data_IF_239552454213
#
_entry.id   IF_239552454213
#
_cell.length_a   1.000
_cell.length_b   1.000
_cell.length_c   1.000
_cell.angle_alpha   90.00
_cell.angle_beta   90.00
_cell.angle_gamma   90.00
#
_symmetry.space_group_name_H-M   'P 1'
#
loop_
_entity.id
_entity.type
_entity.pdbx_description
1 polymer ?
#
# COMPACT_ATOMS: atom_id res chain seq x y z
N UNK A 1 -12.07 23.11 1.47
CA UNK A 1 -10.80 22.98 2.37
C UNK A 1 -9.58 22.35 2.62
N UNK A 2 -9.59 21.24 2.30
CA UNK A 2 -8.27 20.57 2.26
C UNK A 2 -7.66 21.31 0.95
N UNK A 3 -8.35 20.77 0.06
CA UNK A 3 -7.52 21.23 -1.47
C UNK A 3 -7.04 22.75 -1.28
N UNK A 4 -7.79 23.52 -0.20
CA UNK A 4 -7.42 25.11 -0.27
C UNK A 4 -6.08 24.94 0.63
N UNK A 5 -6.34 24.30 1.83
CA UNK A 5 -5.07 24.04 2.83
C UNK A 5 -3.64 23.54 2.16
N UNK A 6 -3.77 22.99 0.96
CA UNK A 6 -2.88 22.56 0.25
C UNK A 6 -2.41 23.66 -1.13
N UNK A 7 -3.56 24.58 -1.21
CA UNK A 7 -3.09 24.87 -2.03
C UNK A 7 -1.68 25.90 -2.40
N UNK A 8 -0.85 26.52 -3.46
CA UNK A 8 0.58 27.31 -3.32
C UNK A 8 -0.17 28.59 -2.83
N UNK A 9 -0.99 29.34 -3.39
CA UNK A 9 -1.40 30.42 -2.88
C UNK A 9 -1.92 30.56 -1.52
N UNK A 10 -2.48 30.07 -0.67
CA UNK A 10 -2.69 29.89 0.98
C UNK A 10 -1.09 29.52 1.87
N UNK A 11 -0.46 28.56 1.06
CA UNK A 11 0.55 28.47 1.71
C UNK A 11 2.15 29.47 1.73
N UNK A 12 2.14 30.46 0.29
CA UNK A 12 2.45 31.28 0.32
C UNK A 12 2.19 32.49 1.11
N UNK A 13 0.77 32.87 1.40
CA UNK A 13 0.47 33.90 2.83
C UNK A 13 0.87 33.17 4.08
N UNK A 14 0.91 31.78 4.59
CA UNK A 14 1.11 31.09 5.60
C UNK A 14 2.15 31.38 5.89
N UNK A 15 3.49 31.27 5.12
CA UNK A 15 4.66 31.27 5.33
C UNK A 15 4.91 32.41 5.98
N UNK A 16 4.40 33.77 5.74
CA UNK A 16 4.49 35.01 5.86
C UNK A 16 4.53 35.21 7.90
N UNK A 17 3.40 34.40 8.41
CA UNK A 17 2.80 34.02 9.11
C UNK A 17 3.59 33.17 10.35
N UNK A 18 3.72 32.17 9.60
CA UNK A 18 4.46 31.18 10.30
C UNK A 18 5.84 31.24 10.35
N UNK A 19 6.28 31.63 11.54
CA UNK A 19 7.81 32.20 12.19
C UNK A 19 8.54 30.74 12.69
N UNK A 20 8.33 29.99 12.63
CA UNK A 20 8.84 28.44 13.12
C UNK A 20 8.22 27.40 12.68
N UNK A 21 8.88 25.81 13.43
CA UNK A 21 8.20 24.82 12.91
C UNK A 21 6.41 24.76 13.98
N UNK A 22 5.79 25.10 14.16
CA UNK A 22 4.68 24.73 14.79
C UNK A 22 3.50 25.51 13.88
N UNK A 23 2.27 25.03 14.38
CA UNK A 23 0.94 26.03 13.54
C UNK A 23 0.70 26.32 14.65
N UNK A 24 0.40 27.34 15.16
CA UNK A 24 -0.05 27.62 16.67
C UNK A 24 -1.63 27.80 16.46
N UNK A 25 -2.45 27.54 17.17
CA UNK A 25 -4.31 27.92 16.73
C UNK A 25 -4.67 29.54 16.07
N UNK A 26 -3.99 30.31 17.19
CA UNK A 26 -3.95 31.86 16.92
C UNK A 26 -3.89 31.82 15.05
N UNK A 27 -2.56 31.23 14.83
CA UNK A 27 -1.88 31.65 13.62
C UNK A 27 -3.16 30.52 12.40
N UNK A 28 -3.64 29.54 12.85
CA UNK A 28 -4.96 29.16 12.13
C UNK A 28 -6.23 30.12 11.53
N UNK A 29 -6.51 30.80 12.93
CA UNK A 29 -7.59 31.51 12.36
C UNK A 29 -7.51 32.47 12.08
N UNK A 30 -6.23 33.35 11.35
CA UNK A 30 -5.49 34.64 10.76
C UNK A 30 -5.40 34.07 9.42
N UNK A 31 -5.36 32.62 8.76
CA UNK A 31 -5.00 32.30 7.55
C UNK A 31 -6.27 33.03 6.23
N UNK A 32 -5.76 33.42 5.79
CA UNK A 32 -7.38 33.58 4.45
C UNK A 32 -7.78 32.57 3.73
N UNK A 33 -8.53 31.89 4.42
CA UNK A 33 -9.86 30.62 4.12
C UNK A 33 -10.58 31.70 3.63
N UNK A 34 -11.11 31.04 2.31
CA UNK A 34 -12.07 31.56 1.29
C UNK A 34 -13.50 30.92 2.22
N UNK A 35 -14.54 31.62 1.83
CA UNK A 35 -16.01 31.11 3.07
C UNK A 35 -16.34 29.97 2.08
N UNK A 36 -17.11 28.82 2.59
CA UNK A 36 -17.88 28.69 1.39
C UNK A 36 -18.85 29.14 0.19
N UNK A 37 -19.26 30.20 0.92
CA UNK A 37 -20.11 30.80 -0.28
C UNK A 37 -19.37 31.28 -1.63
N UNK A 38 -18.01 31.40 -1.18
CA UNK A 38 -17.00 32.10 -2.55
C UNK A 38 -17.11 30.81 -3.82
N UNK A 39 -17.42 29.42 -3.32
CA UNK A 39 -17.29 28.35 -3.74
C UNK A 39 -18.73 28.06 -4.37
N UNK A 40 -19.66 28.08 -4.09
CA UNK A 40 -21.30 28.19 -4.57
C UNK A 40 -21.26 29.24 -5.51
N UNK A 41 -20.52 30.43 -5.97
CA UNK A 41 -20.55 31.35 -7.12
C UNK A 41 -20.52 30.45 -8.01
N UNK A 42 -21.38 30.93 -9.35
CA UNK A 42 -20.51 30.48 -10.69
C UNK A 42 -19.17 31.00 -10.77
N UNK A 43 -18.15 29.97 -11.29
CA UNK A 43 -17.16 30.35 -11.62
C UNK A 43 -16.89 30.16 -13.61
N UNK A 44 -15.67 30.67 -13.94
CA UNK A 44 -14.94 30.42 -15.24
C UNK A 44 -14.64 29.03 -15.29
N UNK A 45 -14.70 28.12 -14.03
CA UNK A 45 -14.28 27.05 -14.25
C UNK A 45 -14.83 25.91 -14.57
N UNK A 46 -16.23 25.94 -13.43
CA UNK A 46 -17.15 25.34 -14.02
C UNK A 46 -19.04 26.16 -13.50
N UNK A 47 -20.11 25.41 -13.86
CA UNK A 47 -21.22 26.32 -13.38
C UNK A 47 -21.07 26.39 -11.73
N UNK A 48 -20.49 25.88 -11.21
CA UNK A 48 -19.54 26.15 -9.51
C UNK A 48 -18.48 25.66 -9.39
N UNK A 49 -17.76 26.36 -8.45
CA UNK A 49 -16.26 25.68 -7.94
C UNK A 49 -16.43 24.92 -7.51
N UNK A 50 -17.05 24.19 -6.82
CA UNK A 50 -17.02 23.00 -6.31
C UNK A 50 -17.48 21.86 -7.09
N UNK A 51 -17.88 22.62 -8.60
CA UNK A 51 -17.87 21.45 -9.57
C UNK A 51 -16.42 21.22 -10.17
N UNK A 52 -15.82 22.03 -9.92
CA UNK A 52 -14.43 21.86 -10.57
C UNK A 52 -13.77 21.40 -9.14
N UNK A 53 -13.72 21.45 -8.45
CA UNK A 53 -12.18 21.50 -6.94
C UNK A 53 -13.17 19.90 -6.63
N UNK A 54 -14.02 19.31 -6.25
CA UNK A 54 -14.94 18.16 -5.44
C UNK A 54 -14.19 16.93 -6.61
N UNK A 55 -14.09 17.11 -7.76
CA UNK A 55 -13.82 15.08 -8.98
C UNK A 55 -12.27 15.44 -8.41
N UNK A 56 -11.70 16.56 -8.86
CA UNK A 56 -10.13 16.78 -8.13
C UNK A 56 -9.54 15.97 -6.79
N UNK A 57 -10.02 16.89 -6.15
CA UNK A 57 -10.13 16.78 -4.64
C UNK A 57 -10.07 14.90 -4.17
N UNK A 58 -10.95 14.70 -4.72
CA UNK A 58 -11.47 13.00 -4.45
C UNK A 58 -10.86 12.09 -5.60
N UNK A 59 -10.26 11.95 -6.59
CA UNK A 59 -9.10 11.70 -7.26
C UNK A 59 -7.67 11.75 -6.58
N UNK A 60 -7.29 12.89 -6.30
CA UNK A 60 -6.48 13.39 -5.70
C UNK A 60 -5.96 12.17 -3.87
N UNK A 61 -7.25 11.97 -3.73
CA UNK A 61 -7.30 11.71 -1.82
C UNK A 61 -7.98 10.17 -1.90
N UNK A 62 -9.17 9.63 -2.22
CA UNK A 62 -9.16 8.74 -2.55
C UNK A 62 -8.44 7.34 -3.20
N UNK A 63 -7.40 7.40 -3.10
CA UNK A 63 -6.63 5.92 -3.68
C UNK A 63 -6.78 4.86 -2.86
N UNK A 64 -6.88 4.32 -1.97
CA UNK A 64 -7.63 3.31 -1.68
C UNK A 64 -8.78 3.27 -0.58
N UNK A 65 -9.53 1.85 -0.59
CA UNK A 65 -10.46 1.28 0.05
C UNK A 65 -10.84 2.07 1.39
N UNK A 66 -9.79 1.98 2.17
CA UNK A 66 -9.90 2.65 3.76
C UNK A 66 -10.41 4.14 3.68
N UNK A 67 -10.27 4.77 2.59
CA UNK A 67 -10.38 6.41 2.21
C UNK A 67 -11.98 6.47 1.64
N UNK A 68 -12.46 5.21 1.82
CA UNK A 68 -14.20 5.06 0.95
C UNK A 68 -15.12 6.21 1.83
N UNK A 69 -14.95 5.95 3.01
CA UNK A 69 -15.79 7.10 4.11
C UNK A 69 -15.62 8.77 3.72
N UNK A 70 -14.31 9.53 3.37
CA UNK A 70 -14.18 10.56 2.55
C UNK A 70 -14.99 10.63 1.45
N UNK A 71 -14.91 9.54 0.60
CA UNK A 71 -15.42 9.36 -0.49
C UNK A 71 -16.50 9.59 -0.91
N UNK A 72 -17.48 9.14 0.35
CA UNK A 72 -18.94 9.52 0.55
C UNK A 72 -19.23 10.68 1.06
N UNK A 73 -18.70 10.93 1.51
CA UNK A 73 -18.78 12.37 2.41
C UNK A 73 -18.99 13.37 1.22
N UNK A 74 -17.81 13.28 0.18
CA UNK A 74 -17.99 13.98 -1.31
C UNK A 74 -18.84 13.81 -2.30
N UNK A 75 -19.50 12.87 -1.98
CA UNK A 75 -21.02 11.98 -2.77
C UNK A 75 -20.57 11.44 -3.75
N UNK A 76 -19.61 10.46 -3.96
CA UNK A 76 -18.65 9.64 -4.26
C UNK A 76 -18.98 8.39 -4.02
N UNK A 77 -19.58 7.17 -4.44
CA UNK A 77 -19.63 5.74 -3.98
C UNK A 77 -19.07 4.72 -5.23
N UNK A 78 -18.37 5.43 -5.49
CA UNK A 78 -17.35 3.95 -5.84
C UNK A 78 -16.24 3.77 -6.13
N UNK A 79 -15.07 2.83 -6.88
CA UNK A 79 -13.81 2.45 -6.52
C UNK A 79 -12.81 4.07 -6.27
N UNK A 80 -11.74 3.40 -5.59
CA UNK A 80 -10.67 4.49 -5.52
C UNK A 80 -10.16 4.32 -6.35
N UNK A 81 -9.44 5.21 -6.84
CA UNK A 81 -8.63 6.03 -7.86
C UNK A 81 -6.90 5.08 -8.03
N UNK A 82 -6.57 5.21 -9.13
CA UNK A 82 -5.36 4.52 -9.23
C UNK A 82 -4.42 5.66 -9.24
N UNK A 83 -3.48 5.15 -8.66
CA UNK A 83 -2.26 6.24 -8.58
C UNK A 83 -1.48 6.52 -9.64
N UNK A 84 -1.76 7.47 -10.47
CA UNK A 84 -0.90 7.91 -11.81
C UNK A 84 -0.30 9.23 -11.51
N UNK A 85 0.88 9.18 -11.25
CA UNK A 85 1.77 10.64 -11.08
C UNK A 85 1.49 11.72 -11.99
N UNK A 86 1.42 11.23 -13.10
CA UNK A 86 1.84 12.12 -14.47
C UNK A 86 0.22 12.96 -13.92
N UNK A 87 -0.56 12.17 -14.05
CA UNK A 87 -2.15 12.64 -14.10
C UNK A 87 -2.48 13.80 -12.66
N UNK A 88 -1.98 13.01 -11.87
CA UNK A 88 -1.97 13.86 -10.29
C UNK A 88 -0.78 15.10 -10.19
N UNK A 89 0.05 15.45 -10.94
CA UNK A 89 0.62 16.39 -11.29
C UNK A 89 -0.17 17.49 -12.30
N UNK A 90 -1.16 17.43 -12.84
CA UNK A 90 -2.22 18.24 -14.13
C UNK A 90 -3.21 18.37 -12.68
N UNK A 91 -3.59 17.54 -12.19
CA UNK A 91 -4.88 17.74 -11.55
C UNK A 91 -4.14 18.99 -10.15
N UNK A 92 -3.19 18.53 -9.69
CA UNK A 92 -2.64 19.72 -8.76
C UNK A 92 -2.53 21.15 -9.26
N UNK A 93 -1.76 21.14 -11.04
CA UNK A 93 -1.62 22.20 -11.38
C UNK A 93 -2.83 22.76 -11.51
N UNK A 94 -3.77 22.57 -12.13
CA UNK A 94 -5.04 22.61 -12.27
C UNK A 94 -5.84 23.05 -11.13
N UNK A 95 -5.70 22.74 -9.96
CA UNK A 95 -5.85 23.19 -8.24
C UNK A 95 -5.71 24.36 -8.18
N UNK A 96 -4.46 24.32 -8.29
CA UNK A 96 -3.30 25.80 -7.89
C UNK A 96 -3.61 26.76 -9.18
N UNK A 97 -4.06 27.03 -9.94
CA UNK A 97 -4.65 27.76 -10.82
C UNK A 97 -5.92 28.44 -10.79
N UNK A 98 -6.81 27.43 -10.33
CA UNK A 98 -8.11 27.83 -10.19
C UNK A 98 -7.83 28.61 -8.51
N UNK A 99 -7.39 28.31 -7.70
CA UNK A 99 -7.05 28.60 -6.21
C UNK A 99 -6.25 30.00 -6.61
N UNK A 100 -5.39 30.77 -7.35
CA UNK A 100 -4.88 31.49 -7.50
C UNK A 100 -5.88 32.58 -8.22
N UNK A 101 -7.07 32.12 -9.43
CA UNK A 101 -7.95 33.10 -9.51
C UNK A 101 -9.10 33.46 -8.42
N UNK A 102 -9.30 32.87 -7.33
CA UNK A 102 -10.06 32.68 -6.47
C UNK A 102 -9.69 33.55 -5.42
N UNK A 103 -7.93 33.29 -5.47
CA UNK A 103 -7.71 34.73 -4.23
C UNK A 103 -7.12 35.57 -4.58
N UNK A 104 -7.17 36.13 -6.10
CA UNK A 104 -6.34 37.04 -6.67
C UNK A 104 -7.39 37.86 -7.69
N UNK A 105 -8.74 37.00 -7.59
CA UNK A 105 -9.91 37.74 -8.42
C UNK A 105 -9.78 38.66 -9.65
N UNK A 106 -10.22 38.55 -10.57
CA UNK A 106 -10.16 39.37 -12.24
C UNK A 106 -9.02 40.38 -12.21
N UNK A 107 -8.80 40.97 -13.68
CA UNK A 107 -7.99 41.93 -13.85
C UNK A 107 -8.74 43.04 -13.35
N UNK A 108 -9.80 43.47 -13.43
CA UNK A 108 -10.68 44.44 -13.22
C UNK A 108 -10.72 44.71 -11.55
N UNK A 109 -11.05 43.29 -10.65
CA UNK A 109 -11.03 43.55 -8.93
C UNK A 109 -9.90 43.82 -8.66
N UNK A 110 -8.70 43.56 -9.46
CA UNK A 110 -7.42 43.63 -8.56
C UNK A 110 -6.81 44.55 -9.26
N UNK A 111 -6.98 45.71 -10.50
CA UNK A 111 -7.03 47.49 -10.30
C UNK A 111 -8.10 47.90 -9.35
N UNK A 112 -9.26 47.49 -9.10
CA UNK A 112 -9.76 48.34 -8.22
C UNK A 112 -9.24 48.59 -6.65
N UNK A 113 -9.38 47.25 -6.48
CA UNK A 113 -9.13 46.75 -5.11
C UNK A 113 -7.46 46.90 -4.29
N UNK A 114 -6.39 46.92 -5.62
CA UNK A 114 -5.42 46.78 -4.97
C UNK A 114 -4.61 48.46 -4.65
N UNK A 115 -3.89 48.12 -3.57
CA UNK A 115 -3.26 49.33 -3.08
C UNK A 115 -2.02 49.86 -3.88
N UNK A 116 -2.01 50.89 -4.21
CA UNK A 116 -1.16 51.27 -4.76
C UNK A 116 0.53 51.39 -4.90
N UNK A 117 0.91 50.74 -3.70
CA UNK A 117 2.11 49.48 -3.95
C UNK A 117 2.37 48.41 -4.23
N UNK A 118 1.38 47.62 -4.34
CA UNK A 118 0.89 46.58 -5.06
C UNK A 118 0.95 45.98 -6.57
N UNK A 119 0.17 47.43 -7.27
CA UNK A 119 0.14 47.52 -8.40
C UNK A 119 1.62 48.03 -8.80
N UNK A 120 2.43 48.75 -8.18
CA UNK A 120 3.42 49.19 -9.03
C UNK A 120 3.92 47.95 -9.19
N UNK A 121 4.27 47.08 -7.98
CA UNK A 121 4.79 45.73 -8.53
C UNK A 121 4.45 44.88 -9.13
N UNK A 122 3.39 44.97 -9.46
CA UNK A 122 2.44 43.64 -10.11
C UNK A 122 1.52 44.35 -11.09
N UNK A 123 1.09 44.50 -11.96
CA UNK A 123 0.67 45.10 -12.82
C UNK A 123 -0.29 44.51 -13.45
N UNK A 124 -0.44 43.16 -13.18
CA UNK A 124 -1.78 41.86 -13.04
C UNK A 124 -1.91 41.26 -11.82
N UNK A 125 -2.61 40.55 -11.89
CA UNK A 125 -3.14 39.08 -11.07
C UNK A 125 -1.98 38.04 -11.46
N UNK A 126 -1.83 37.75 -12.54
CA UNK A 126 -0.67 36.97 -13.17
C UNK A 126 0.98 37.31 -13.37
N UNK A 127 1.06 38.41 -12.82
CA UNK A 127 2.31 39.31 -12.45
C UNK A 127 2.82 38.44 -11.04
N UNK A 128 1.64 38.66 -10.20
CA UNK A 128 1.66 38.12 -8.94
C UNK A 128 1.86 36.55 -8.95
N UNK A 129 1.32 35.88 -9.37
CA UNK A 129 1.19 34.46 -9.44
C UNK A 129 2.81 34.04 -10.06
N UNK A 130 3.39 34.73 -11.04
CA UNK A 130 4.57 34.47 -11.32
C UNK A 130 5.55 34.48 -10.32
N UNK A 131 5.28 35.50 -9.68
CA UNK A 131 6.60 35.93 -8.03
C UNK A 131 6.20 34.85 -7.24
N UNK A 132 5.30 34.57 -6.78
CA UNK A 132 4.41 33.80 -5.79
C UNK A 132 5.36 32.64 -6.43
N UNK A 133 5.30 31.94 -7.33
CA UNK A 133 5.51 30.47 -7.70
C UNK A 133 6.96 30.93 -7.52
N UNK A 134 7.81 31.73 -7.49
CA UNK A 134 9.60 31.46 -7.64
C UNK A 134 9.61 31.60 -6.10
N UNK A 135 8.84 31.78 -5.23
CA UNK A 135 9.31 31.82 -3.88
C UNK A 135 9.28 30.24 -3.32
N UNK A 136 9.41 29.68 -4.18
CA UNK A 136 9.02 28.50 -3.71
C UNK A 136 10.59 27.26 -4.09
N UNK A 137 11.57 27.40 -3.54
CA UNK A 137 12.97 27.00 -4.27
C UNK A 137 13.19 25.56 -4.22
N UNK A 138 12.69 24.91 -3.23
CA UNK A 138 12.75 23.66 -2.84
C UNK A 138 11.74 22.76 -4.32
N UNK A 139 10.79 23.41 -4.61
CA UNK A 139 10.14 23.11 -6.04
C UNK A 139 10.73 22.49 -7.10
N UNK A 140 10.81 24.75 -7.19
CA UNK A 140 11.56 24.95 -8.60
C UNK A 140 13.01 24.25 -8.76
N UNK A 141 13.88 23.71 -7.86
CA UNK A 141 15.32 22.95 -7.54
C UNK A 141 15.10 21.25 -8.68
N UNK A 142 14.23 20.71 -7.73
CA UNK A 142 13.26 19.38 -7.72
C UNK A 142 12.67 19.68 -9.17
N UNK A 143 12.33 20.35 -9.56
CA UNK A 143 11.46 20.26 -11.05
C UNK A 143 12.70 20.42 -12.08
N UNK A 144 13.64 21.47 -11.52
CA UNK A 144 15.04 21.24 -12.91
C UNK A 144 15.70 20.16 -13.00
N UNK A 145 16.12 19.39 -11.69
CA UNK A 145 16.73 18.42 -11.25
C UNK A 145 15.89 17.02 -12.60
N UNK A 146 14.43 17.15 -12.12
CA UNK A 146 14.07 16.05 -13.21
C UNK A 146 13.27 16.60 -14.39
N UNK A 147 13.23 17.70 -14.98
CA UNK A 147 12.98 17.93 -16.12
C UNK A 147 13.89 19.02 -16.61
N UNK A 148 14.43 19.74 -16.29
CA UNK A 148 15.72 20.42 -16.81
C UNK A 148 14.71 21.92 -16.73
N UNK A 149 13.25 22.24 -16.84
CA UNK A 149 12.94 23.40 -16.25
C UNK A 149 11.75 23.37 -15.03
N UNK A 150 11.32 24.87 -14.75
CA UNK A 150 10.61 24.36 -13.54
C UNK A 150 9.35 23.99 -14.20
N UNK A 151 8.77 23.06 -14.47
CA UNK A 151 7.93 22.08 -15.01
C UNK A 151 6.28 22.85 -14.15
N UNK A 152 6.39 22.53 -12.75
CA UNK A 152 4.94 23.18 -11.99
C UNK A 152 4.70 24.49 -12.46
N UNK A 153 5.75 25.55 -12.05
CA UNK A 153 5.46 27.04 -12.48
C UNK A 153 5.28 27.11 -13.58
N UNK A 154 5.53 26.58 -14.90
CA UNK A 154 5.01 26.47 -16.65
C UNK A 154 4.48 26.14 -16.45
N UNK A 155 3.18 24.92 -16.07
CA UNK A 155 2.30 24.55 -16.32
C UNK A 155 0.95 25.02 -15.48
N UNK A 156 1.39 25.45 -14.15
CA UNK A 156 0.25 26.44 -13.52
C UNK A 156 -0.12 27.77 -14.07
N UNK A 157 0.94 28.34 -14.62
CA UNK A 157 0.62 29.32 -15.47
C UNK A 157 0.13 29.33 -17.02
N UNK A 158 0.58 28.26 -17.78
CA UNK A 158 -0.58 28.04 -18.65
C UNK A 158 -1.62 28.28 -18.23
N UNK A 159 -1.93 27.11 -17.60
CA UNK A 159 -3.51 26.72 -17.19
C UNK A 159 -4.15 27.97 -16.53
N UNK A 160 -3.53 28.72 -16.00
CA UNK A 160 -3.65 30.34 -15.51
C UNK A 160 -4.95 30.73 -16.79
N UNK A 161 -3.87 30.83 -17.23
CA UNK A 161 -3.76 31.77 -18.27
C UNK A 161 -5.57 31.32 -19.41
N UNK A 162 -5.27 29.82 -19.53
CA UNK A 162 -6.36 29.42 -20.32
C UNK A 162 -7.38 29.41 -18.91
N UNK A 163 -7.44 29.69 -18.41
CA UNK A 163 -8.59 29.87 -17.22
C UNK A 163 -8.97 31.20 -17.41
N UNK A 164 -7.93 32.56 -17.55
CA UNK A 164 -8.29 33.82 -17.59
C UNK A 164 -8.77 34.23 -18.57
N UNK A 165 -8.66 33.45 -20.07
CA UNK A 165 -9.13 33.31 -21.28
C UNK A 165 -10.59 33.47 -21.41
N UNK A 166 -11.11 32.12 -20.47
CA UNK A 166 -12.69 31.41 -20.23
C UNK A 166 -12.67 32.07 -19.12
N UNK A 167 -12.53 33.27 -18.43
CA UNK A 167 -13.18 33.78 -17.67
C UNK A 167 -13.24 35.62 -18.42
N UNK A 168 -12.34 35.75 -19.16
CA UNK A 168 -12.72 37.18 -19.84
C UNK A 168 -13.86 36.56 -20.83
N UNK A 169 -13.75 35.55 -21.49
CA UNK A 169 -14.85 35.18 -22.55
C UNK A 169 -16.55 35.60 -22.14
N UNK A 170 -16.69 35.01 -21.22
CA UNK A 170 -17.41 35.11 -20.05
C UNK A 170 -18.22 36.48 -19.60
N UNK A 171 -17.35 37.16 -19.12
CA UNK A 171 -17.57 38.56 -18.63
C UNK A 171 -18.13 39.36 -20.15
N UNK A 172 -17.40 38.92 -21.35
CA UNK A 172 -17.60 39.52 -22.40
C UNK A 172 -19.07 39.17 -22.68
N UNK A 173 -19.65 38.11 -22.83
CA UNK A 173 -20.85 37.76 -22.95
C UNK A 173 -21.61 38.02 -22.05
N UNK A 174 -21.77 38.54 -20.66
CA UNK A 174 -22.28 38.94 -19.89
C UNK A 174 -23.17 40.47 -19.83
N UNK A 175 -21.72 40.96 -20.43
CA UNK A 175 -21.87 42.44 -21.00
C UNK A 175 -22.13 42.55 -22.17
N UNK A 176 -22.42 41.47 -23.17
CA UNK A 176 -23.46 41.63 -24.29
C UNK A 176 -24.51 40.97 -24.15
N UNK A 177 -25.09 40.94 -23.05
CA UNK A 177 -26.70 40.27 -22.81
C UNK A 177 -26.51 38.80 -23.30
N UNK A 178 -25.52 38.50 -23.38
CA UNK A 178 -25.73 36.55 -23.71
C UNK A 178 -25.35 35.94 -22.94
N UNK A 179 -25.53 34.71 -22.74
CA UNK A 179 -25.45 33.70 -21.35
C UNK A 179 -23.74 32.97 -21.55
N UNK A 180 -23.46 33.15 -20.45
CA UNK A 180 -21.98 32.80 -20.39
C UNK A 180 -21.82 31.24 -20.68
N UNK A 181 -21.39 31.13 -21.92
CA UNK A 181 -20.61 29.27 -22.16
C UNK A 181 -19.74 28.16 -22.51
N UNK A 182 -18.12 29.55 -22.25
CA UNK A 182 -16.82 29.22 -22.20
C UNK A 182 -16.60 28.15 -21.23
N UNK A 183 -16.38 27.48 -20.89
CA UNK A 183 -15.83 26.87 -20.21
C UNK A 183 -14.23 25.99 -20.27
N UNK A 184 -13.47 26.10 -18.95
CA UNK A 184 -11.96 25.37 -18.96
C UNK A 184 -11.81 23.89 -19.77
N UNK A 185 -11.29 23.69 -20.22
CA UNK A 185 -11.38 22.17 -21.00
C UNK A 185 -9.86 21.22 -19.90
N UNK A 186 -9.81 20.71 -19.48
CA UNK A 186 -8.66 19.47 -18.57
C UNK A 186 -8.15 19.34 -19.61
N UNK A 187 -6.74 19.48 -19.38
CA UNK A 187 -5.70 18.17 -20.17
C UNK A 187 -5.47 17.17 -20.25
N UNK A 188 -6.93 16.36 -18.52
CA UNK A 188 -6.80 15.02 -18.53
C UNK A 188 -7.80 14.34 -19.73
N UNK A 189 -7.87 13.24 -20.26
CA UNK A 189 -8.71 12.52 -20.94
C UNK A 189 -8.64 10.73 -20.32
N UNK A 190 -9.32 10.48 -19.76
CA UNK A 190 -10.60 10.91 -18.83
C UNK A 190 -10.48 12.15 -18.14
N UNK A 191 -11.67 13.05 -18.52
CA UNK A 191 -11.77 13.99 -16.92
C UNK A 191 -11.34 13.39 -15.68
N UNK A 192 -11.16 14.62 -14.61
CA UNK A 192 -10.98 14.41 -13.39
C UNK A 192 -12.12 13.83 -12.73
N UNK A 193 -11.92 13.21 -11.43
CA UNK A 193 -12.80 12.59 -11.15
C UNK A 193 -13.43 11.07 -11.75
N UNK A 194 -14.83 10.68 -10.66
CA UNK A 194 -15.42 10.01 -11.74
C UNK A 194 -16.32 10.76 -13.05
N UNK A 195 -16.83 9.60 -13.49
CA UNK A 195 -18.00 10.20 -14.86
C UNK A 195 -18.94 11.23 -14.30
N UNK A 196 -19.35 12.37 -14.54
CA UNK A 196 -20.01 13.37 -14.26
C UNK A 196 -21.77 13.42 -15.33
N UNK A 197 -22.46 13.78 -14.87
CA UNK A 197 -23.31 14.29 -16.37
C UNK A 197 -23.40 15.68 -16.32
N UNK A 198 -24.32 16.32 -17.20
CA UNK A 198 -23.75 17.45 -18.03
C UNK A 198 -24.46 18.35 -17.15
N UNK A 199 -24.59 17.82 -15.53
CA UNK A 199 -25.42 19.03 -14.91
C UNK A 199 -24.04 18.81 -13.84
N UNK A 200 -22.73 17.87 -13.81
CA UNK A 200 -21.73 18.15 -12.62
C UNK A 200 -22.23 17.42 -11.76
N UNK A 201 -22.75 16.41 -11.40
CA UNK A 201 -23.68 15.46 -10.46
C UNK A 201 -22.57 14.45 -10.93
N UNK A 202 -22.00 13.53 -10.00
CA UNK A 202 -21.08 12.17 -10.23
C UNK A 202 -22.20 11.23 -10.77
N UNK A 203 -22.13 10.64 -11.90
CA UNK A 203 -23.04 9.26 -12.47
C UNK A 203 -22.77 8.51 -11.38
N UNK A 204 -23.91 7.52 -10.85
CA UNK A 204 -24.11 6.27 -9.96
C UNK A 204 -23.37 5.06 -10.74
N UNK A 205 -21.95 4.83 -9.95
CA UNK A 205 -21.52 3.28 -10.75
C UNK A 205 -21.96 2.62 -11.41
N UNK A 206 -23.40 2.20 -10.73
CA UNK A 206 -24.31 1.18 -11.48
C UNK A 206 -24.58 1.34 -12.72
N UNK A 207 -24.96 2.80 -13.02
CA UNK A 207 -24.91 3.55 -14.35
C UNK A 207 -23.91 4.15 -15.39
N UNK A 208 -22.83 2.53 -15.39
CA UNK A 208 -21.35 3.08 -15.76
C UNK A 208 -21.13 2.20 -16.60
N UNK A 209 -20.73 2.73 -17.79
CA UNK A 209 -20.40 1.31 -19.07
C UNK A 209 -19.07 0.58 -18.31
N UNK A 210 -19.78 -0.78 -18.60
CA UNK A 210 -18.48 -1.96 -18.09
C UNK A 210 -17.64 -2.07 -19.40
N UNK A 211 -18.02 -2.39 -20.58
CA UNK A 211 -17.04 -1.94 -21.77
C UNK A 211 -16.14 -1.15 -21.79
N UNK A 212 -16.11 0.41 -21.23
CA UNK A 212 -15.63 1.43 -21.25
C UNK A 212 -15.49 1.82 -19.96
N UNK A 213 -14.82 1.37 -18.92
CA UNK A 213 -14.45 1.40 -17.85
C UNK A 213 -13.44 3.11 -17.42
N UNK A 214 -13.57 3.96 -16.83
CA UNK A 214 -12.41 4.59 -16.90
C UNK A 214 -11.08 4.45 -16.30
N UNK A 215 -10.28 4.18 -17.11
CA UNK A 215 -8.86 3.77 -16.91
C UNK A 215 -8.10 4.06 -15.37
N UNK A 216 -8.39 5.33 -15.06
CA UNK A 216 -8.02 6.00 -13.66
C UNK A 216 -8.39 5.49 -12.37
N UNK A 217 -9.58 4.48 -12.54
CA UNK A 217 -10.43 3.92 -11.21
C UNK A 217 -10.21 2.88 -11.92
N UNK A 218 -10.01 2.00 -10.42
CA UNK A 218 -10.11 0.66 -9.92
C UNK A 218 -11.23 0.06 -10.19
N UNK A 219 -11.56 -0.86 -11.15
CA UNK A 219 -12.55 -1.90 -10.82
C UNK A 219 -13.53 -1.75 -9.46
N UNK A 220 -14.68 -2.37 -9.41
CA UNK A 220 -15.26 -2.24 -7.96
C UNK A 220 -14.77 -3.59 -7.55
N UNK A 221 -15.00 -3.84 -6.09
CA UNK A 221 -14.78 -4.53 -5.14
C UNK A 221 -16.10 -5.61 -6.04
N UNK A 222 -15.38 -7.09 -6.49
CA UNK A 222 -16.27 -8.22 -6.67
C UNK A 222 -16.84 -8.56 -5.96
N UNK A 223 -17.35 -8.19 -5.07
CA UNK A 223 -18.00 -8.48 -3.50
C UNK A 223 -16.98 -8.82 -2.33
N UNK A 224 -15.92 -8.31 -2.39
CA UNK A 224 -14.81 -8.58 -1.99
C UNK A 224 -14.71 -9.18 -0.72
N UNK A 225 -14.45 -10.75 -1.04
CA UNK A 225 -14.07 -11.57 0.58
C UNK A 225 -14.52 -10.96 1.50
N UNK A 226 -15.64 -11.35 2.06
CA UNK A 226 -16.45 -11.48 3.27
C UNK A 226 -15.32 -10.99 4.48
N UNK A 227 -15.02 -10.28 4.47
CA UNK A 227 -13.53 -9.87 5.56
C UNK A 227 -13.84 -11.13 6.53
N UNK A 228 -12.56 -12.01 6.53
CA UNK A 228 -12.11 -12.60 7.97
C UNK A 228 -12.38 -11.26 8.86
N UNK A 229 -13.68 -12.02 9.38
CA UNK A 229 -14.11 -11.04 11.12
C UNK A 229 -12.56 -10.20 11.78
N UNK A 230 -12.76 -8.86 11.83
CA UNK A 230 -11.71 -8.45 12.37
C UNK A 230 -11.18 -8.90 14.05
N UNK A 231 -10.34 -9.75 13.73
CA UNK A 231 -9.76 -10.48 14.95
C UNK A 231 -8.89 -9.78 15.93
N UNK A 232 -9.81 -9.44 17.32
CA UNK A 232 -9.46 -8.50 18.07
C UNK A 232 -7.96 -8.74 17.97
N UNK A 233 -7.13 -7.20 18.16
CA UNK A 233 -5.87 -6.92 18.76
C UNK A 233 -5.63 -8.01 19.83
N UNK A 234 -6.42 -8.54 20.49
CA UNK A 234 -5.89 -9.26 21.92
C UNK A 234 -5.49 -10.54 21.15
N UNK A 235 -5.97 -11.01 20.07
CA UNK A 235 -5.06 -12.41 19.42
C UNK A 235 -3.87 -12.25 18.22
N UNK A 236 -3.40 -10.65 18.60
CA UNK A 236 -2.18 -10.44 18.20
C UNK A 236 -1.63 -10.33 19.45
N UNK A 237 -1.80 -11.14 21.01
CA UNK A 237 -0.84 -11.49 21.56
C UNK A 237 0.08 -12.63 21.65
N UNK A 238 1.12 -12.98 20.43
CA UNK A 238 2.02 -13.78 19.94
C UNK A 238 2.86 -14.19 21.25
N UNK A 239 2.27 -14.84 22.24
CA UNK A 239 3.02 -15.92 23.35
C UNK A 239 2.24 -17.04 23.88
N UNK A 240 1.40 -17.43 23.21
CA UNK A 240 0.95 -18.63 23.67
C UNK A 240 1.55 -19.75 22.52
N UNK A 241 2.47 -19.75 22.51
CA UNK A 241 3.16 -21.10 21.63
C UNK A 241 4.63 -21.57 22.68
N UNK A 242 5.07 -23.02 22.57
CA UNK A 242 3.67 -24.13 22.28
C UNK A 242 2.82 -24.09 23.46
N UNK A 243 1.46 -24.65 23.19
CA UNK A 243 0.53 -24.91 23.65
C UNK A 243 0.03 -25.71 24.03
N UNK A 244 0.35 -26.86 22.98
CA UNK A 244 0.39 -28.27 23.27
C UNK A 244 1.49 -28.99 23.43
N UNK A 245 1.44 -30.45 24.06
CA UNK A 245 2.63 -31.45 23.39
C UNK A 245 2.87 -31.71 22.29
N UNK A 246 2.49 -31.81 21.40
CA UNK A 246 2.29 -31.42 20.22
C UNK A 246 3.84 -30.32 19.75
N UNK A 247 3.33 -29.33 20.15
CA UNK A 247 4.15 -27.82 19.92
C UNK A 247 5.47 -28.22 20.55
N UNK A 248 5.03 -28.46 21.63
CA UNK A 248 6.89 -28.60 22.18
C UNK A 248 7.59 -29.64 21.66
N UNK A 249 6.91 -31.40 21.14
CA UNK A 249 7.31 -32.20 20.68
C UNK A 249 8.12 -31.74 19.31
N UNK A 250 7.32 -31.05 18.40
CA UNK A 250 7.88 -29.60 17.47
C UNK A 250 8.53 -29.19 17.23
N UNK A 251 8.77 -28.45 18.24
CA UNK A 251 10.06 -27.59 18.63
C UNK A 251 11.14 -28.22 19.10
N UNK A 252 11.14 -29.33 19.88
CA UNK A 252 12.04 -30.18 20.01
C UNK A 252 12.99 -30.66 18.73
N UNK A 253 11.70 -30.91 17.53
CA UNK A 253 12.64 -32.01 16.33
C UNK A 253 13.30 -30.67 15.41
N UNK A 254 12.66 -30.10 15.60
CA UNK A 254 13.23 -28.41 15.07
C UNK A 254 14.89 -27.95 15.76
N UNK A 255 14.82 -27.96 16.95
CA UNK A 255 16.16 -27.74 17.85
C UNK A 255 16.94 -29.04 17.06
N UNK A 256 16.30 -30.61 17.11
CA UNK A 256 17.35 -31.48 17.25
C UNK A 256 17.75 -31.73 15.60
N UNK A 257 16.79 -30.45 14.27
CA UNK A 257 17.37 -30.54 13.11
C UNK A 257 18.43 -29.82 13.13
N UNK A 258 18.86 -28.64 13.29
CA UNK A 258 19.53 -27.57 13.64
C UNK A 258 20.64 -28.23 14.35
N UNK A 259 20.68 -28.85 15.37
CA UNK A 259 21.69 -29.76 15.87
C UNK A 259 22.68 -30.69 14.66
N UNK A 260 21.93 -31.48 13.88
CA UNK A 260 22.31 -32.24 13.42
C UNK A 260 22.51 -31.90 12.11
N UNK A 261 21.82 -31.28 11.58
CA UNK A 261 22.36 -30.29 10.47
C UNK A 261 22.05 -28.29 10.17
N UNK A 262 23.25 -28.35 10.61
CA UNK A 262 23.36 -26.36 11.16
C UNK A 262 23.15 -25.85 9.50
N UNK A 263 22.40 -24.74 9.43
CA UNK A 263 22.55 -23.99 8.00
C UNK A 263 21.55 -24.76 6.83
N UNK A 264 20.64 -25.39 7.22
CA UNK A 264 19.35 -25.69 6.47
C UNK A 264 18.36 -24.48 6.14
N UNK A 265 17.80 -24.09 4.30
CA UNK A 265 17.13 -23.51 4.56
C UNK A 265 15.54 -23.55 5.10
N UNK A 266 14.80 -22.48 5.51
CA UNK A 266 13.38 -22.67 6.52
C UNK A 266 12.82 -23.55 5.70
N UNK A 267 12.85 -24.07 4.44
CA UNK A 267 12.10 -24.78 3.51
C UNK A 267 12.63 -26.17 4.14
N UNK A 268 14.42 -26.41 3.83
CA UNK A 268 14.25 -27.63 4.02
C UNK A 268 14.14 -28.37 5.35
N UNK A 269 14.14 -27.18 6.56
CA UNK A 269 13.66 -27.60 8.05
C UNK A 269 12.54 -28.02 8.00
N UNK A 270 11.35 -27.49 6.94
CA UNK A 270 9.98 -27.64 6.90
C UNK A 270 9.89 -28.85 6.45
N UNK A 271 10.71 -29.19 5.64
CA UNK A 271 10.27 -30.46 4.99
C UNK A 271 10.97 -31.57 6.10
N UNK A 272 11.90 -31.97 6.76
CA UNK A 272 12.55 -32.42 7.72
C UNK A 272 11.41 -32.38 8.65
N UNK A 273 10.85 -31.57 9.45
CA UNK A 273 9.64 -31.66 10.42
C UNK A 273 8.78 -32.24 9.80
N UNK A 274 8.32 -32.36 8.54
CA UNK A 274 7.20 -32.68 7.56
C UNK A 274 7.43 -34.88 7.92
N UNK A 275 8.70 -34.81 7.68
CA UNK A 275 9.38 -35.99 7.66
C UNK A 275 9.16 -36.49 8.83
N UNK A 276 10.06 -35.82 10.04
CA UNK A 276 9.67 -36.46 11.55
C UNK A 276 8.52 -36.85 12.07
N UNK A 277 7.28 -35.78 11.49
CA UNK A 277 5.72 -35.91 12.18
C UNK A 277 5.01 -36.74 11.18
N UNK A 278 5.51 -37.45 10.22
CA UNK A 278 4.63 -38.29 9.30
C UNK A 278 5.59 -39.45 9.13
N UNK A 279 5.71 -40.39 10.21
CA UNK A 279 6.55 -41.62 9.40
C UNK A 279 6.36 -42.25 8.71
N UNK A 280 5.07 -42.47 7.59
CA UNK A 280 4.98 -42.82 6.23
C UNK A 280 5.54 -42.66 5.85
N UNK A 281 5.42 -40.78 5.32
CA UNK A 281 6.32 -40.14 4.76
C UNK A 281 7.91 -40.38 4.32
N UNK A 282 8.26 -40.46 5.91
CA UNK A 282 9.51 -40.82 6.17
C UNK A 282 10.19 -42.21 5.34
N UNK A 283 9.25 -42.95 5.36
CA UNK A 283 9.52 -44.33 5.40
C UNK A 283 9.32 -44.31 3.97
N UNK A 284 9.23 -43.91 3.09
CA UNK A 284 8.88 -43.89 1.48
C UNK A 284 10.28 -43.55 0.33
N UNK A 285 10.88 -42.89 1.79
CA UNK A 285 12.38 -42.06 1.29
C UNK A 285 13.59 -42.77 1.69
N UNK A 286 13.44 -44.10 2.22
CA UNK A 286 14.20 -44.75 2.81
C UNK A 286 14.59 -45.99 2.51
N UNK A 287 15.64 -46.62 2.62
CA UNK A 287 16.34 -48.14 2.18
C UNK A 287 14.97 -49.13 3.13
N UNK A 288 14.97 -50.23 2.41
CA UNK A 288 14.73 -51.47 3.18
C UNK A 288 15.19 -51.66 5.07
N UNK A 289 16.55 -51.19 5.05
CA UNK A 289 17.51 -51.24 6.24
C UNK A 289 16.73 -50.50 7.14
N UNK A 290 16.70 -49.39 6.34
CA UNK A 290 16.30 -48.09 7.35
C UNK A 290 15.13 -48.21 7.80
N UNK A 291 14.30 -48.79 6.75
CA UNK A 291 12.59 -48.87 7.18
C UNK A 291 12.48 -49.71 8.43
N UNK A 292 12.89 -51.00 8.73
CA UNK A 292 13.27 -51.73 9.98
C UNK A 292 13.45 -50.96 10.79
N UNK A 293 14.87 -50.23 10.83
CA UNK A 293 15.30 -49.60 12.16
C UNK A 293 14.20 -48.79 12.24
N UNK A 294 13.78 -47.65 11.18
CA UNK A 294 12.99 -46.28 11.74
C UNK A 294 11.89 -46.60 12.48
N UNK A 295 10.92 -47.82 12.27
CA UNK A 295 10.00 -48.27 12.43
C UNK A 295 9.79 -48.59 14.14
N UNK A 296 11.09 -49.33 14.64
CA UNK A 296 11.52 -49.44 15.88
C UNK A 296 11.58 -48.17 16.80
N UNK A 297 11.99 -46.90 16.30
CA UNK A 297 12.32 -45.67 16.60
C UNK A 297 10.91 -45.66 16.82
N UNK A 298 10.14 -45.30 15.71
CA UNK A 298 8.86 -44.52 15.52
C UNK A 298 8.11 -45.06 16.90
N UNK A 299 8.20 -46.45 17.47
CA UNK A 299 7.68 -46.83 18.66
C UNK A 299 8.04 -46.76 19.88
N UNK A 300 8.96 -46.17 20.08
CA UNK A 300 9.48 -45.66 21.11
C UNK A 300 10.01 -44.25 21.36
N UNK A 301 9.54 -43.00 20.19
CA UNK A 301 9.12 -42.11 20.39
C UNK A 301 7.99 -41.30 20.90
N UNK A 302 8.34 -40.17 21.29
CA UNK A 302 7.16 -39.39 21.90
C UNK A 302 5.89 -39.57 21.22
N UNK A 303 4.73 -40.35 21.37
CA UNK A 303 3.37 -39.96 20.44
C UNK A 303 2.74 -38.31 20.16
N UNK A 304 3.20 -37.66 20.96
CA UNK A 304 2.79 -36.49 20.52
C UNK A 304 3.83 -35.61 19.52
N UNK A 305 5.13 -36.16 18.70
CA UNK A 305 5.55 -35.51 17.83
C UNK A 305 4.79 -36.13 16.64
N UNK A 306 4.03 -37.06 16.17
CA UNK A 306 3.20 -37.82 14.97
C UNK A 306 2.57 -36.91 14.77
N UNK A 307 1.82 -36.30 14.12
CA UNK A 307 0.61 -35.31 13.41
C UNK A 307 -0.41 -36.38 12.61
N UNK A 308 -1.79 -35.91 12.82
CA UNK A 308 -2.50 -36.67 11.81
C UNK A 308 -2.62 -35.77 10.22
N UNK A 309 -2.10 -36.37 9.07
CA UNK A 309 -2.09 -36.08 7.60
C UNK A 309 -2.29 -34.47 7.33
N UNK A 310 -3.87 -34.67 8.04
CA UNK A 310 -4.68 -32.93 7.92
C UNK A 310 -4.42 -31.71 8.72
N UNK A 311 -3.25 -32.39 9.64
CA UNK A 311 -2.91 -31.07 10.94
C UNK A 311 -1.78 -30.30 10.80
N UNK A 312 -1.68 -28.89 10.63
CA UNK A 312 -0.67 -28.42 10.52
C UNK A 312 0.65 -28.34 11.82
N UNK A 313 1.50 -28.77 11.37
CA UNK A 313 2.71 -28.52 12.24
C UNK A 313 3.10 -26.91 12.88
N UNK A 314 2.52 -25.91 12.29
CA UNK A 314 2.08 -24.17 12.79
C UNK A 314 4.33 -23.65 12.97
N UNK A 315 4.39 -24.79 11.48
CA UNK A 315 5.80 -24.16 11.35
C UNK A 315 6.96 -22.72 11.50
N UNK A 316 5.96 -21.65 10.96
CA UNK A 316 6.23 -20.65 11.31
C UNK A 316 5.93 -19.63 12.80
N UNK A 317 4.87 -20.65 13.33
CA UNK A 317 5.06 -20.11 15.12
C UNK A 317 5.76 -20.72 15.72
N UNK A 318 6.54 -21.89 15.19
CA UNK A 318 7.58 -22.77 15.56
C UNK A 318 8.80 -22.33 16.04
N UNK A 319 9.07 -21.34 14.55
CA UNK A 319 10.32 -20.35 14.20
C UNK A 319 10.48 -19.44 15.01
N UNK A 320 9.48 -18.68 14.80
CA UNK A 320 9.25 -17.36 15.37
C UNK A 320 9.90 -17.36 17.16
N UNK A 321 8.79 -18.07 17.85
CA UNK A 321 8.99 -18.64 19.33
C UNK A 321 10.66 -18.96 19.38
N UNK A 322 10.99 -20.00 18.44
CA UNK A 322 12.72 -20.87 18.99
C UNK A 322 13.61 -19.36 18.71
N UNK A 323 13.23 -18.34 18.07
CA UNK A 323 14.27 -17.46 17.39
C UNK A 323 14.00 -16.33 18.28
N UNK A 324 12.92 -16.01 19.30
CA UNK A 324 12.74 -15.05 20.28
C UNK A 324 13.57 -16.01 21.58
N UNK A 325 13.40 -16.90 21.73
CA UNK A 325 14.04 -17.48 23.13
C UNK A 325 15.73 -17.11 22.69
N UNK A 326 16.49 -16.95 21.37
CA UNK A 326 17.36 -17.16 20.84
C UNK A 326 17.91 -18.62 20.96
N UNK A 327 17.17 -19.59 20.38
CA UNK A 327 17.35 -20.87 20.84
C UNK A 327 18.27 -20.89 19.16
N UNK A 328 17.83 -21.06 18.58
CA UNK A 328 18.27 -20.95 17.00
C UNK A 328 18.18 -19.03 16.17
N UNK A 329 19.50 -18.95 15.51
CA UNK A 329 19.22 -17.68 14.62
C UNK A 329 18.67 -17.99 13.44
N UNK A 330 18.18 -17.44 12.44
CA UNK A 330 17.85 -17.09 11.02
C UNK A 330 18.09 -15.72 10.58
N UNK A 331 19.08 -16.27 9.33
CA UNK A 331 19.51 -15.30 8.37
C UNK A 331 18.87 -14.42 7.65
N UNK A 332 18.23 -13.26 8.18
CA UNK A 332 16.99 -12.38 7.74
C UNK A 332 18.46 -11.29 6.53
N UNK A 333 17.23 -11.93 5.22
CA UNK A 333 18.29 -10.89 4.09
C UNK A 333 18.44 -11.97 3.01
N UNK A 334 18.18 -13.32 3.26
CA UNK A 334 18.62 -13.99 2.04
C UNK A 334 17.36 -14.77 1.91
N UNK A 335 16.90 -15.16 0.85
CA UNK A 335 16.01 -15.70 0.23
C UNK A 335 15.61 -17.45 0.71
N UNK A 336 17.14 -17.99 1.23
CA UNK A 336 16.82 -19.06 1.65
C UNK A 336 16.37 -19.11 3.57
N UNK A 337 16.34 -18.38 4.15
CA UNK A 337 16.15 -17.97 5.77
C UNK A 337 17.21 -18.98 6.56
N UNK A 338 18.29 -19.15 6.00
CA UNK A 338 19.19 -20.19 6.57
C UNK A 338 19.28 -20.33 8.24
N UNK A 339 19.01 -21.50 9.12
CA UNK A 339 18.78 -21.60 10.30
C UNK A 339 20.11 -22.47 11.37
N UNK A 340 20.50 -21.69 12.08
CA UNK A 340 21.48 -22.08 12.69
C UNK A 340 21.25 -21.96 14.06
N UNK A 341 22.23 -22.18 15.24
CA UNK A 341 22.68 -22.61 16.49
C UNK A 341 22.68 -21.25 16.94
N UNK A 342 21.82 -21.03 17.86
CA UNK A 342 21.50 -19.72 18.54
C UNK A 342 22.25 -19.84 19.82
N UNK A 343 22.00 -18.80 20.85
CA UNK A 343 23.08 -18.51 21.90
C UNK A 343 21.92 -19.40 23.19
N UNK A 344 20.66 -19.29 23.01
CA UNK A 344 19.82 -20.05 23.75
C UNK A 344 19.50 -21.63 23.65
N UNK A 345 20.21 -22.04 22.78
CA UNK A 345 19.75 -23.13 22.20
C UNK A 345 19.77 -24.70 23.45
N UNK A 346 21.00 -24.53 23.92
CA UNK A 346 20.82 -25.56 25.47
C UNK A 346 20.00 -25.58 26.50
N UNK A 347 19.78 -24.56 26.83
CA UNK A 347 18.52 -23.63 27.93
C UNK A 347 16.90 -24.33 26.85
N UNK A 348 16.47 -23.86 25.77
CA UNK A 348 16.16 -24.02 25.23
C UNK A 348 15.72 -25.95 25.01
N UNK A 349 16.53 -26.07 24.32
CA UNK A 349 16.59 -28.16 24.66
C UNK A 349 16.22 -29.24 25.82
N UNK A 350 16.49 -28.35 27.13
CA UNK A 350 16.10 -29.07 28.15
C UNK A 350 15.11 -28.84 28.76
N UNK A 351 14.34 -27.94 28.06
CA UNK A 351 12.96 -27.50 28.51
C UNK A 351 12.06 -28.36 27.46
N UNK A 352 12.21 -28.96 26.63
CA UNK A 352 11.52 -29.64 25.46
C UNK A 352 11.53 -31.35 25.69
N UNK A 353 10.74 -32.02 25.33
CA UNK A 353 10.82 -33.86 25.50
C UNK A 353 11.69 -33.72 24.67
N UNK A 354 12.41 -34.94 24.97
CA UNK A 354 13.52 -36.14 24.50
C UNK A 354 13.00 -36.60 23.80
N UNK A 355 14.02 -37.72 23.16
CA UNK A 355 13.81 -38.94 22.64
C UNK A 355 13.27 -38.43 21.06
N UNK A 356 12.99 -37.76 20.48
CA UNK A 356 12.95 -36.77 18.97
C UNK A 356 14.18 -37.20 18.03
N UNK A 357 15.55 -37.06 18.63
CA UNK A 357 16.53 -36.67 18.09
C UNK A 357 17.00 -37.76 17.21
N UNK A 358 16.43 -39.35 17.22
CA UNK A 358 16.81 -40.34 16.17
C UNK A 358 15.46 -40.42 14.81
N UNK A 359 14.42 -39.80 15.33
CA UNK A 359 13.67 -39.59 14.29
C UNK A 359 13.84 -38.50 13.47
N UNK A 360 14.34 -37.55 13.88
CA UNK A 360 14.82 -36.34 13.09
C UNK A 360 16.60 -37.16 12.35
N UNK A 361 16.99 -37.62 12.50
CA UNK A 361 17.91 -38.12 11.99
C UNK A 361 18.05 -39.33 10.65
N UNK A 362 16.29 -39.76 10.83
CA UNK A 362 16.26 -40.65 9.62
C UNK A 362 15.50 -39.18 8.68
N UNK A 363 14.33 -38.67 9.29
CA UNK A 363 14.11 -37.53 8.65
C UNK A 363 15.15 -36.82 7.60
N UNK A 364 16.67 -36.22 8.33
CA UNK A 364 17.72 -35.52 7.85
C UNK A 364 17.77 -36.86 6.22
N UNK A 365 18.01 -37.80 6.62
CA UNK A 365 18.24 -39.00 5.44
C UNK A 365 17.23 -39.27 4.25
N UNK A 366 15.93 -39.38 5.00
CA UNK A 366 14.99 -38.75 3.65
C UNK A 366 14.88 -37.61 2.98
N UNK A 367 15.34 -36.17 3.89
CA UNK A 367 14.71 -35.22 3.37
C UNK A 367 16.21 -35.24 2.28
N UNK A 368 17.77 -35.07 2.44
CA UNK A 368 18.57 -35.47 1.65
C UNK A 368 18.22 -36.47 0.26
N UNK A 369 17.64 -37.33 0.28
CA UNK A 369 17.25 -38.06 -0.46
C UNK A 369 16.31 -37.35 -1.80
N UNK A 370 15.22 -36.86 -0.76
CA UNK A 370 14.26 -36.06 -1.95
C UNK A 370 14.99 -34.99 -2.74
N UNK A 371 15.57 -34.17 -1.75
CA UNK A 371 17.10 -33.29 -2.59
C UNK A 371 17.75 -33.86 -4.18
N UNK A 372 17.76 -34.96 -3.69
CA UNK A 372 18.71 -35.84 -5.15
C UNK A 372 17.89 -35.57 -6.29
N UNK A 373 16.49 -36.48 -5.82
CA UNK A 373 15.12 -36.65 -6.45
C UNK A 373 14.48 -35.93 -7.25
N UNK A 374 14.49 -34.40 -6.64
CA UNK A 374 14.15 -33.43 -6.91
C UNK A 374 15.21 -33.09 -8.27
N UNK A 375 16.07 -32.98 -8.59
CA UNK A 375 17.30 -33.19 -9.98
C UNK A 375 16.60 -34.17 -10.93
N UNK A 376 15.84 -35.01 -11.06
CA UNK A 376 15.05 -35.23 -12.00
C UNK A 376 14.20 -36.33 -11.76
N UNK A 377 12.86 -35.05 -11.97
CA UNK A 377 11.50 -36.15 -11.29
C UNK A 377 11.01 -37.02 -12.61
N UNK A 378 11.28 -37.15 -13.76
CA UNK A 378 10.09 -37.86 -14.46
C UNK A 378 11.01 -39.82 -13.64
N UNK A 379 11.76 -39.72 -13.29
CA UNK A 379 12.04 -41.53 -12.73
C UNK A 379 11.61 -41.42 -11.47
N UNK A 380 10.89 -40.85 -10.77
CA UNK A 380 10.45 -40.75 -9.24
C UNK A 380 8.86 -41.34 -9.02
N UNK A 381 8.93 -42.49 -8.31
CA UNK A 381 7.48 -43.08 -8.01
C UNK A 381 6.41 -42.52 -8.03
N UNK A 382 5.53 -42.41 -8.03
CA UNK A 382 3.95 -41.97 -8.60
C UNK A 382 3.90 -41.15 -6.43
N UNK A 383 3.71 -42.70 -5.89
CA UNK A 383 3.86 -42.54 -4.47
C UNK A 383 4.45 -41.20 -3.98
N UNK A 384 5.97 -41.56 -3.98
CA UNK A 384 6.98 -40.24 -3.83
C UNK A 384 6.92 -38.96 -4.25
N UNK A 385 5.92 -39.07 -5.74
CA UNK A 385 5.44 -37.61 -6.21
C UNK A 385 4.53 -37.13 -5.61
N UNK A 386 3.75 -37.81 -5.14
CA UNK A 386 2.27 -36.82 -4.39
C UNK A 386 2.87 -36.59 -3.34
N UNK A 387 4.37 -37.10 -2.11
CA UNK A 387 4.13 -36.91 -1.40
C UNK A 387 5.45 -34.92 -1.43
N UNK A 388 5.84 -35.24 -2.29
CA UNK A 388 6.74 -34.05 -2.61
C UNK A 388 6.05 -32.75 -3.08
N UNK A 389 4.85 -33.18 -3.58
CA UNK A 389 3.46 -32.30 -4.32
C UNK A 389 3.31 -31.50 -3.20
N UNK A 390 2.99 -32.46 -1.83
CA UNK A 390 2.83 -31.54 -1.09
C UNK A 390 3.68 -31.10 -0.15
N UNK A 391 4.55 -31.16 0.01
CA UNK A 391 5.57 -30.37 0.30
C UNK A 391 5.60 -29.18 -0.46
N UNK A 392 5.58 -29.12 -1.37
CA UNK A 392 5.59 -28.12 -2.77
C UNK A 392 4.49 -27.03 -2.13
N UNK A 393 3.48 -27.49 -1.96
CA UNK A 393 2.28 -27.01 -1.22
C UNK A 393 2.25 -26.44 -0.04
N UNK A 394 3.14 -26.94 0.83
CA UNK A 394 3.13 -26.77 2.14
C UNK A 394 4.39 -25.42 2.23
N UNK A 395 5.06 -25.18 1.36
CA UNK A 395 6.51 -23.89 1.10
C UNK A 395 5.34 -22.54 0.43
N UNK A 396 4.15 -23.36 -0.65
CA UNK A 396 3.22 -22.46 -1.01
C UNK A 396 2.70 -21.21 0.15
N UNK A 397 2.17 -22.14 0.86
CA UNK A 397 1.63 -21.64 1.89
C UNK A 397 2.27 -21.07 2.93
N UNK A 398 3.46 -21.93 3.50
CA UNK A 398 4.52 -20.59 4.38
C UNK A 398 5.37 -19.40 3.88
N UNK A 399 5.11 -19.40 2.24
CA UNK A 399 5.88 -18.25 1.64
C UNK A 399 4.81 -17.19 1.51
N UNK A 400 3.10 -17.66 2.10
CA UNK A 400 2.17 -16.34 1.76
C UNK A 400 2.25 -15.94 2.90
N UNK A 401 1.90 -16.90 4.28
CA UNK A 401 2.06 -16.95 5.06
C UNK A 401 3.30 -15.95 6.17
N UNK A 402 4.97 -16.40 5.84
CA UNK A 402 6.25 -15.41 6.08
C UNK A 402 5.96 -14.04 5.59
#
# INVERSE_FOLDING_TARGET
MIAELNSVALDFTARTAVGGTDLSYFIIKQLPILLPDRFRQEDATDRKASGFVIPRVVELTYTAWDLEPFARDCGYNGPPFIWDEERRFLIRCELDAAFFHLYLGTPEEWQEQGSPELLQYFSTPRDAVDYIMETFPIVKRKDEQAHGRYRTKDTILEIYDEMAEVIRQNAAAVAAGRQPSARYQSRLDPLPGPPMDAEGNFIPMAQWDRANWPPHIHLPREKAITRPEEVPLEEFAAMAYPTTETDKAICAAALATVEQCPGLSSTDHLDTLLLATHPDWCKTFLNQVDQTAFSAIVNSAPSALFVDKAQSIRWKECRDYLEQLQAISVRHGDKSQAIGLGAGFASAKSDLPGGVDDVVGYAIKAMKRIAELRKDLSTVPQDQLKIIQVFEEQHRLYQLAA
#
